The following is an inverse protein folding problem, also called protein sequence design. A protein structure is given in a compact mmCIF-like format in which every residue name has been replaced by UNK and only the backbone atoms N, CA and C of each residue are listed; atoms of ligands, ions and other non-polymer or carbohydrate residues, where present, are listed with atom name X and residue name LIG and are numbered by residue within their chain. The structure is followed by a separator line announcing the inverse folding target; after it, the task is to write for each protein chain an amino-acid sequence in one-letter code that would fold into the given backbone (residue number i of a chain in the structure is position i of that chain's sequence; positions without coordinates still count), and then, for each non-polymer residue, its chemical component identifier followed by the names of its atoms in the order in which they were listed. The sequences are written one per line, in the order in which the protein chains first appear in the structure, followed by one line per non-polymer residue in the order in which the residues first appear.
data_IF_568387161786
#
_entry.id   IF_568387161786
#
_cell.length_a   1.000
_cell.length_b   1.000
_cell.length_c   1.000
_cell.angle_alpha   90.00
_cell.angle_beta   90.00
_cell.angle_gamma   90.00
#
_symmetry.space_group_name_H-M   'P 1'
#
loop_
_entity.id
_entity.type
_entity.pdbx_description
1 polymer ?
2 non-polymer ?
3 non-polymer ?
4 water ?
#
# COMPACT_ATOMS: atom_id res chain seq x y z
N UNK A 19 -38.57 15.30 -1.51
CA UNK A 19 -39.14 15.10 -2.87
C UNK A 19 -38.19 15.58 -3.97
N UNK A 20 -37.35 16.55 -3.65
N UNK A 24 -33.19 8.89 -12.95
CA UNK A 24 -31.76 8.84 -12.71
C UNK A 24 -31.29 7.61 -11.91
N UNK A 25 -29.99 7.62 -11.61
CA UNK A 25 -29.31 6.57 -10.83
C UNK A 25 -28.24 7.23 -9.97
N UNK A 26 -27.43 6.43 -9.29
CA UNK A 26 -26.36 6.93 -8.40
C UNK A 26 -25.28 7.76 -9.12
N UNK A 27 -24.79 8.80 -8.44
CA UNK A 27 -23.67 9.62 -8.93
C UNK A 27 -22.41 8.80 -8.79
N UNK A 28 -21.65 8.70 -9.88
CA UNK A 28 -20.42 7.92 -9.87
C UNK A 28 -19.20 8.74 -10.26
N UNK A 29 -18.18 8.66 -9.43
CA UNK A 29 -16.88 9.25 -9.69
C UNK A 29 -15.93 8.12 -10.04
N UNK A 30 -15.34 8.17 -11.24
CA UNK A 30 -14.36 7.18 -11.66
C UNK A 30 -12.97 7.81 -11.59
N UNK A 31 -12.08 7.22 -10.80
CA UNK A 31 -10.72 7.68 -10.63
C UNK A 31 -9.84 6.75 -11.43
N UNK A 32 -9.36 7.27 -12.56
CA UNK A 32 -8.50 6.54 -13.48
C UNK A 32 -7.02 6.77 -13.14
N UNK A 33 -6.39 5.72 -12.61
CA UNK A 33 -4.98 5.80 -12.19
C UNK A 33 -4.02 5.17 -13.19
N UNK A 34 -4.39 5.18 -14.47
CA UNK A 34 -3.49 4.71 -15.51
C UNK A 34 -2.20 5.54 -15.51
N UNK A 35 -1.10 4.92 -15.91
CA UNK A 35 0.16 5.64 -16.04
C UNK A 35 1.07 4.90 -17.01
N UNK A 36 1.64 5.67 -17.95
CA UNK A 36 2.60 5.12 -18.89
C UNK A 36 3.97 5.17 -18.22
N UNK A 37 4.53 4.00 -18.00
CA UNK A 37 5.80 3.83 -17.31
C UNK A 37 6.32 2.43 -17.51
N UNK A 38 7.58 2.31 -17.92
CA UNK A 38 8.19 1.01 -18.11
C UNK A 38 7.30 0.13 -18.99
N UNK A 39 6.90 -1.03 -18.51
CA UNK A 39 6.08 -1.93 -19.35
C UNK A 39 4.56 -1.71 -19.31
N UNK A 40 4.11 -0.69 -18.57
CA UNK A 40 2.70 -0.31 -18.56
C UNK A 40 2.52 0.86 -19.54
N UNK A 41 1.52 0.80 -20.41
CA UNK A 41 1.24 1.90 -21.37
C UNK A 41 -0.07 2.66 -21.09
N UNK A 42 -0.86 2.15 -20.13
CA UNK A 42 -2.09 2.81 -19.70
C UNK A 42 -3.35 2.60 -20.53
N UNK A 43 -3.24 1.91 -21.65
CA UNK A 43 -4.36 1.75 -22.58
C UNK A 43 -5.51 0.91 -22.03
N UNK A 44 -5.19 -0.16 -21.31
CA UNK A 44 -6.26 -1.01 -20.77
C UNK A 44 -7.07 -0.26 -19.74
N UNK A 45 -6.39 0.48 -18.89
CA UNK A 45 -7.07 1.27 -17.86
C UNK A 45 -7.86 2.43 -18.44
N UNK A 46 -7.35 3.04 -19.51
CA UNK A 46 -8.12 4.09 -20.18
C UNK A 46 -9.40 3.47 -20.76
N UNK A 47 -9.24 2.32 -21.41
CA UNK A 47 -10.36 1.63 -22.05
C UNK A 47 -11.45 1.29 -21.03
N UNK A 48 -11.06 0.69 -19.91
CA UNK A 48 -12.02 0.29 -18.88
C UNK A 48 -12.66 1.50 -18.20
N UNK A 49 -11.92 2.57 -18.04
CA UNK A 49 -12.48 3.83 -17.54
C UNK A 49 -13.61 4.26 -18.47
N UNK A 50 -13.34 4.28 -19.77
CA UNK A 50 -14.33 4.73 -20.76
C UNK A 50 -15.51 3.79 -20.89
N UNK A 51 -15.26 2.49 -20.80
CA UNK A 51 -16.33 1.49 -20.84
C UNK A 51 -17.29 1.70 -19.68
N UNK A 52 -16.75 1.92 -18.50
CA UNK A 52 -17.58 2.15 -17.33
C UNK A 52 -18.34 3.47 -17.46
N UNK A 53 -17.66 4.52 -17.89
CA UNK A 53 -18.31 5.82 -18.02
C UNK A 53 -19.49 5.74 -18.99
N UNK A 54 -19.25 5.14 -20.14
CA UNK A 54 -20.28 5.03 -21.17
C UNK A 54 -21.45 4.17 -20.73
N UNK A 55 -21.13 3.01 -20.15
CA UNK A 55 -22.16 2.08 -19.70
C UNK A 55 -23.02 2.68 -18.58
N UNK A 56 -22.35 3.30 -17.62
CA UNK A 56 -23.06 3.89 -16.48
C UNK A 56 -23.92 5.08 -16.92
N UNK A 57 -23.41 5.90 -17.83
CA UNK A 57 -24.17 7.03 -18.36
C UNK A 57 -25.41 6.53 -19.10
N UNK A 58 -25.22 5.48 -19.89
CA UNK A 58 -26.28 4.84 -20.69
C UNK A 58 -27.38 4.39 -19.72
N UNK A 59 -26.91 3.83 -18.60
CA UNK A 59 -27.77 3.27 -17.54
C UNK A 59 -28.50 4.29 -16.68
N UNK A 60 -28.17 5.57 -16.83
CA UNK A 60 -28.85 6.64 -16.09
C UNK A 60 -28.05 7.34 -14.99
N UNK A 61 -26.78 6.99 -14.84
CA UNK A 61 -25.95 7.62 -13.83
C UNK A 61 -25.24 8.84 -14.35
N UNK A 62 -25.10 9.86 -13.49
CA UNK A 62 -24.25 10.99 -13.80
C UNK A 62 -22.85 10.47 -13.44
N UNK A 63 -21.87 10.71 -14.32
CA UNK A 63 -20.50 10.26 -14.13
C UNK A 63 -19.46 11.37 -14.31
N UNK A 64 -18.55 11.45 -13.35
CA UNK A 64 -17.40 12.34 -13.39
C UNK A 64 -16.16 11.47 -13.43
N UNK A 65 -15.14 11.91 -14.17
CA UNK A 65 -13.88 11.17 -14.29
C UNK A 65 -12.70 12.03 -13.87
N UNK A 66 -11.86 11.46 -13.02
CA UNK A 66 -10.60 12.07 -12.62
C UNK A 66 -9.48 11.23 -13.21
N UNK A 67 -8.57 11.87 -13.95
CA UNK A 67 -7.44 11.16 -14.54
C UNK A 67 -6.22 11.59 -13.73
N UNK A 68 -5.84 10.72 -12.79
CA UNK A 68 -4.81 11.07 -11.80
C UNK A 68 -3.48 11.54 -12.37
N UNK A 69 -2.95 10.81 -13.34
CA UNK A 69 -1.63 11.17 -13.89
C UNK A 69 -1.59 12.52 -14.59
N UNK A 70 -2.76 13.05 -14.97
CA UNK A 70 -2.83 14.34 -15.65
C UNK A 70 -2.73 15.48 -14.67
N UNK A 71 -3.00 15.18 -13.40
CA UNK A 71 -3.10 16.19 -12.37
C UNK A 71 -4.54 16.39 -11.91
N UNK A 72 -4.68 17.09 -10.80
CA UNK A 72 -5.97 17.30 -10.17
C UNK A 72 -5.89 18.46 -9.18
N UNK A 73 -7.03 19.06 -8.93
CA UNK A 73 -7.15 20.12 -7.95
C UNK A 73 -7.71 19.44 -6.70
N UNK A 74 -6.91 19.42 -5.64
CA UNK A 74 -7.29 18.74 -4.39
C UNK A 74 -8.66 19.15 -3.88
N UNK A 75 -8.92 20.45 -3.83
CA UNK A 75 -10.23 20.92 -3.35
C UNK A 75 -11.39 20.40 -4.20
N UNK A 76 -11.20 20.44 -5.51
CA UNK A 76 -12.22 19.91 -6.43
C UNK A 76 -12.47 18.42 -6.19
N UNK A 77 -11.40 17.67 -5.92
CA UNK A 77 -11.53 16.23 -5.66
C UNK A 77 -12.31 15.97 -4.37
N UNK A 78 -12.04 16.75 -3.33
CA UNK A 78 -12.79 16.60 -2.09
C UNK A 78 -14.27 16.82 -2.38
N UNK A 79 -14.57 17.87 -3.15
CA UNK A 79 -15.95 18.15 -3.52
C UNK A 79 -16.56 17.01 -4.35
N UNK A 80 -15.76 16.40 -5.21
CA UNK A 80 -16.16 15.25 -6.04
C UNK A 80 -16.58 14.03 -5.19
N UNK A 81 -15.81 13.74 -4.15
CA UNK A 81 -16.17 12.66 -3.20
C UNK A 81 -17.51 12.98 -2.52
N UNK A 82 -17.69 14.23 -2.11
CA UNK A 82 -18.94 14.63 -1.46
C UNK A 82 -20.14 14.50 -2.40
N UNK A 83 -19.92 14.78 -3.67
CA UNK A 83 -20.94 14.67 -4.72
C UNK A 83 -21.28 13.22 -5.05
N UNK A 84 -20.26 12.38 -5.08
CA UNK A 84 -20.43 10.98 -5.44
C UNK A 84 -21.20 10.11 -4.46
N UNK A 85 -21.96 9.18 -5.02
CA UNK A 85 -22.57 8.10 -4.21
C UNK A 85 -21.65 6.88 -4.21
N UNK A 86 -20.95 6.68 -5.32
CA UNK A 86 -20.02 5.57 -5.48
C UNK A 86 -18.75 6.07 -6.18
N UNK A 87 -17.61 5.63 -5.65
CA UNK A 87 -16.31 5.96 -6.22
C UNK A 87 -15.68 4.68 -6.76
N UNK A 88 -15.35 4.66 -8.05
CA UNK A 88 -14.67 3.53 -8.67
C UNK A 88 -13.20 3.89 -8.91
N UNK A 89 -12.29 3.05 -8.43
CA UNK A 89 -10.86 3.21 -8.65
C UNK A 89 -10.46 2.24 -9.73
N UNK A 90 -10.14 2.78 -10.91
CA UNK A 90 -9.70 1.99 -12.07
C UNK A 90 -8.17 2.10 -12.11
N UNK A 91 -7.49 0.99 -11.87
CA UNK A 91 -6.04 1.02 -11.74
C UNK A 91 -5.31 -0.24 -12.06
N UNK A 92 -4.08 -0.10 -12.58
CA UNK A 92 -3.22 -1.25 -12.75
C UNK A 92 -2.61 -1.63 -11.40
N UNK A 93 -2.18 -2.88 -11.31
CA UNK A 93 -1.38 -3.36 -10.19
C UNK A 93 0.09 -3.00 -10.46
N UNK A 94 0.67 -2.22 -9.56
CA UNK A 94 2.10 -1.87 -9.56
C UNK A 94 2.65 -2.30 -8.20
N UNK A 95 3.56 -3.25 -8.22
CA UNK A 95 4.18 -3.77 -7.00
C UNK A 95 3.14 -4.10 -5.93
N UNK A 96 2.16 -4.92 -6.36
CA UNK A 96 1.11 -5.50 -5.51
C UNK A 96 0.00 -4.57 -5.08
N UNK A 97 -0.02 -3.35 -5.60
CA UNK A 97 -1.04 -2.40 -5.22
C UNK A 97 -1.15 -1.22 -6.19
N UNK A 98 -1.67 -0.14 -5.65
CA UNK A 98 -1.91 1.03 -6.47
C UNK A 98 -0.61 1.71 -6.93
N UNK A 99 -0.62 2.26 -8.15
CA UNK A 99 0.56 3.03 -8.55
C UNK A 99 0.82 4.15 -7.55
N UNK A 100 2.07 4.58 -7.43
CA UNK A 100 2.38 5.63 -6.50
C UNK A 100 1.53 6.87 -6.70
N UNK A 101 1.18 7.18 -7.95
CA UNK A 101 0.37 8.38 -8.21
C UNK A 101 -0.98 8.34 -7.50
N UNK A 102 -1.55 7.15 -7.35
CA UNK A 102 -2.84 7.04 -6.67
C UNK A 102 -2.67 7.11 -5.14
N UNK A 103 -1.58 6.56 -4.62
CA UNK A 103 -1.31 6.72 -3.19
C UNK A 103 -1.08 8.22 -2.89
N UNK A 104 -0.41 8.94 -3.77
CA UNK A 104 -0.22 10.38 -3.55
C UNK A 104 -1.54 11.11 -3.56
N UNK A 105 -2.41 10.76 -4.51
CA UNK A 105 -3.75 11.31 -4.58
C UNK A 105 -4.52 11.11 -3.27
N UNK A 106 -4.53 9.89 -2.75
CA UNK A 106 -5.19 9.59 -1.48
C UNK A 106 -4.57 10.35 -0.32
N UNK A 107 -3.24 10.37 -0.28
CA UNK A 107 -2.48 11.02 0.82
C UNK A 107 -2.78 12.52 0.86
N UNK A 108 -3.02 13.11 -0.31
CA UNK A 108 -3.34 14.54 -0.38
C UNK A 108 -4.84 14.81 -0.15
N UNK A 109 -5.66 14.11 -0.92
CA UNK A 109 -7.10 14.32 -0.90
C UNK A 109 -7.79 13.92 0.41
N UNK A 110 -7.48 12.73 0.90
CA UNK A 110 -8.12 12.28 2.15
C UNK A 110 -7.69 13.17 3.32
N UNK A 111 -6.41 13.47 3.40
CA UNK A 111 -5.84 14.29 4.48
C UNK A 111 -6.43 15.71 4.47
N UNK A 112 -6.42 16.33 3.29
CA UNK A 112 -6.95 17.68 3.16
C UNK A 112 -8.48 17.69 3.35
N UNK A 113 -9.08 16.51 3.20
CA UNK A 113 -10.50 16.30 3.43
C UNK A 113 -10.87 16.22 4.89
N UNK A 114 -9.90 16.34 5.79
CA UNK A 114 -10.22 16.34 7.22
C UNK A 114 -11.24 17.45 7.51
N UNK A 115 -12.32 17.08 8.18
CA UNK A 115 -13.44 17.98 8.51
C UNK A 115 -14.65 17.75 7.63
N UNK A 116 -14.43 17.16 6.45
CA UNK A 116 -15.50 16.90 5.49
C UNK A 116 -15.63 15.43 5.08
N UNK A 117 -14.51 14.74 4.88
CA UNK A 117 -14.50 13.31 4.53
C UNK A 117 -14.39 12.43 5.80
N UNK A 118 -13.71 12.94 6.81
CA UNK A 118 -13.58 12.27 8.11
C UNK A 118 -13.34 13.34 9.15
N UNK A 119 -13.68 13.00 10.39
CA UNK A 119 -13.51 13.91 11.51
C UNK A 119 -12.40 13.50 12.44
N UNK A 120 -12.28 12.20 12.68
CA UNK A 120 -11.27 11.70 13.62
C UNK A 120 -11.02 10.24 13.36
N UNK A 121 -10.18 9.63 14.20
CA UNK A 121 -9.92 8.19 14.11
C UNK A 121 -11.01 7.37 14.80
N UNK A 122 -12.03 8.04 15.34
CA UNK A 122 -13.15 7.37 15.98
C UNK A 122 -12.93 6.90 17.41
N UNK A 123 -11.75 7.16 17.96
CA UNK A 123 -11.45 6.78 19.33
C UNK A 123 -11.65 7.93 20.33
N UNK A 124 -11.64 7.55 21.59
CA UNK A 124 -11.69 8.49 22.70
C UNK A 124 -10.42 8.21 23.51
N UNK A 125 -9.79 9.26 24.05
CA UNK A 125 -8.58 9.06 24.88
C UNK A 125 -8.94 8.28 26.15
N UNK A 126 -10.23 8.31 26.50
CA UNK A 126 -10.81 7.60 27.66
C UNK A 126 -10.74 6.08 27.52
N UNK A 127 -11.08 5.58 26.33
CA UNK A 127 -11.08 4.15 26.00
C UNK A 127 -10.27 3.98 24.69
N UNK A 128 -8.99 4.28 24.81
CA UNK A 128 -8.04 4.37 23.67
C UNK A 128 -7.79 3.11 22.84
N UNK A 129 -8.09 1.93 23.36
CA UNK A 129 -7.82 0.70 22.60
C UNK A 129 -8.92 0.39 21.60
N UNK A 130 -10.05 1.10 21.69
CA UNK A 130 -11.21 0.81 20.88
C UNK A 130 -11.64 1.91 19.91
N UNK A 131 -12.34 1.48 18.87
CA UNK A 131 -13.01 2.38 17.93
C UNK A 131 -12.25 2.90 16.75
N UNK A 132 -10.98 2.54 16.61
CA UNK A 132 -10.19 3.03 15.49
C UNK A 132 -10.92 2.78 14.16
N UNK A 133 -10.99 3.80 13.32
CA UNK A 133 -11.63 3.70 12.01
C UNK A 133 -13.10 4.08 11.94
N UNK A 134 -13.67 4.50 13.07
CA UNK A 134 -15.11 4.83 13.14
C UNK A 134 -15.42 6.34 13.17
N UNK A 135 -14.44 7.16 12.78
CA UNK A 135 -14.59 8.62 12.79
C UNK A 135 -14.81 9.27 11.43
N UNK A 136 -15.27 8.48 10.46
CA UNK A 136 -15.58 8.97 9.13
C UNK A 136 -16.79 9.88 9.10
N UNK A 137 -16.98 10.54 7.97
CA UNK A 137 -18.11 11.43 7.74
C UNK A 137 -18.92 11.09 6.50
N UNK A 138 -18.41 10.18 5.66
CA UNK A 138 -19.10 9.85 4.40
C UNK A 138 -19.73 8.45 4.37
N UNK A 139 -20.23 8.04 5.54
CA UNK A 139 -21.02 6.83 5.67
C UNK A 139 -22.17 6.90 4.66
N UNK A 140 -22.51 5.76 4.09
CA UNK A 140 -23.56 5.70 3.06
C UNK A 140 -22.99 5.59 1.65
N UNK A 141 -21.81 6.16 1.43
CA UNK A 141 -21.16 6.08 0.14
C UNK A 141 -20.47 4.73 0.01
N UNK A 142 -20.32 4.30 -1.24
CA UNK A 142 -19.63 3.07 -1.52
C UNK A 142 -18.48 3.32 -2.48
N UNK A 143 -17.56 2.36 -2.52
CA UNK A 143 -16.43 2.44 -3.41
C UNK A 143 -16.18 1.03 -3.98
N UNK A 144 -15.49 0.99 -5.11
CA UNK A 144 -15.19 -0.26 -5.78
C UNK A 144 -13.86 -0.22 -6.46
N UNK A 145 -13.12 -1.32 -6.34
CA UNK A 145 -11.85 -1.47 -7.01
C UNK A 145 -12.06 -2.20 -8.34
N UNK A 146 -11.42 -1.67 -9.39
CA UNK A 146 -11.39 -2.28 -10.71
C UNK A 146 -9.91 -2.29 -11.08
N UNK A 147 -9.32 -3.48 -11.05
CA UNK A 147 -7.88 -3.62 -11.13
C UNK A 147 -7.42 -4.51 -12.28
N UNK A 148 -6.20 -4.28 -12.76
CA UNK A 148 -5.62 -5.04 -13.87
C UNK A 148 -4.23 -5.56 -13.47
N UNK A 149 -4.06 -6.88 -13.56
CA UNK A 149 -2.85 -7.56 -13.12
C UNK A 149 -2.23 -8.46 -14.19
N UNK A 150 -0.90 -8.48 -14.23
CA UNK A 150 -0.15 -9.50 -14.97
C UNK A 150 -0.36 -10.87 -14.27
N UNK A 151 -0.45 -10.89 -12.94
CA UNK A 151 -0.63 -12.13 -12.19
C UNK A 151 -1.89 -12.87 -12.61
N UNK A 152 -1.86 -14.22 -12.56
CA UNK A 152 -3.04 -15.00 -12.85
C UNK A 152 -3.99 -15.00 -11.66
N UNK A 153 -5.25 -15.26 -11.93
CA UNK A 153 -6.26 -15.26 -10.87
C UNK A 153 -5.92 -16.27 -9.75
N UNK A 154 -5.34 -17.41 -10.11
CA UNK A 154 -4.99 -18.45 -9.14
C UNK A 154 -3.93 -18.03 -8.13
N UNK A 155 -3.16 -17.00 -8.43
CA UNK A 155 -2.15 -16.53 -7.48
C UNK A 155 -2.80 -16.01 -6.20
N UNK A 156 -4.08 -15.62 -6.30
CA UNK A 156 -4.83 -15.04 -5.18
C UNK A 156 -5.64 -16.06 -4.38
N UNK A 157 -5.99 -17.17 -5.03
CA UNK A 157 -6.88 -18.16 -4.43
C UNK A 157 -6.25 -19.50 -4.05
N UNK A 158 -5.23 -19.94 -4.76
CA UNK A 158 -4.61 -21.24 -4.45
C UNK A 158 -3.78 -21.06 -3.18
N UNK A 159 -4.09 -21.80 -2.10
CA UNK A 159 -3.36 -21.58 -0.83
C UNK A 159 -1.82 -21.78 -0.87
N UNK A 160 -1.32 -22.52 -1.84
CA UNK A 160 0.12 -22.73 -1.98
C UNK A 160 0.78 -21.67 -2.84
N UNK A 161 -0.02 -20.79 -3.44
CA UNK A 161 0.51 -19.75 -4.31
C UNK A 161 0.85 -18.48 -3.53
N UNK A 162 1.34 -17.48 -4.25
CA UNK A 162 1.98 -16.30 -3.67
C UNK A 162 1.20 -15.60 -2.58
N UNK A 163 -0.11 -15.44 -2.76
CA UNK A 163 -0.91 -14.68 -1.80
C UNK A 163 -1.57 -15.54 -0.73
N UNK A 164 -1.19 -16.82 -0.68
CA UNK A 164 -1.63 -17.73 0.42
C UNK A 164 -3.17 -17.80 0.55
N UNK A 165 -3.91 -17.63 -0.55
CA UNK A 165 -5.36 -17.71 -0.55
C UNK A 165 -6.16 -16.56 0.02
N UNK A 166 -5.54 -15.41 0.25
CA UNK A 166 -6.24 -14.29 0.90
C UNK A 166 -7.18 -13.57 -0.05
N UNK A 167 -7.06 -13.85 -1.34
CA UNK A 167 -7.93 -13.22 -2.31
C UNK A 167 -7.51 -11.80 -2.66
N UNK A 168 -8.07 -11.26 -3.75
CA UNK A 168 -7.74 -9.91 -4.17
C UNK A 168 -8.04 -8.91 -3.03
N UNK A 169 -9.13 -9.12 -2.28
CA UNK A 169 -9.47 -8.16 -1.23
C UNK A 169 -8.51 -8.22 -0.04
N UNK A 170 -7.88 -9.37 0.17
CA UNK A 170 -6.82 -9.48 1.16
C UNK A 170 -5.57 -8.71 0.75
N UNK A 171 -5.23 -8.80 -0.52
CA UNK A 171 -4.06 -8.07 -1.07
C UNK A 171 -4.27 -6.57 -1.00
N UNK A 172 -5.53 -6.14 -1.24
CA UNK A 172 -5.84 -4.69 -1.20
C UNK A 172 -6.35 -4.22 0.16
N UNK A 173 -6.19 -5.03 1.19
CA UNK A 173 -6.71 -4.70 2.52
C UNK A 173 -6.37 -3.25 3.00
N UNK A 174 -5.11 -2.78 2.88
CA UNK A 174 -4.88 -1.41 3.35
C UNK A 174 -5.61 -0.35 2.53
N UNK A 175 -5.73 -0.56 1.22
CA UNK A 175 -6.43 0.39 0.36
C UNK A 175 -7.93 0.40 0.70
N UNK A 176 -8.49 -0.78 0.89
CA UNK A 176 -9.86 -0.88 1.38
C UNK A 176 -10.02 -0.10 2.70
N UNK A 177 -9.13 -0.34 3.63
CA UNK A 177 -9.24 0.27 4.95
C UNK A 177 -9.07 1.79 4.92
N UNK A 178 -8.28 2.32 4.01
CA UNK A 178 -8.13 3.78 3.91
C UNK A 178 -9.52 4.38 3.57
N UNK A 179 -10.20 3.74 2.63
CA UNK A 179 -11.54 4.15 2.22
C UNK A 179 -12.59 3.96 3.32
N UNK A 180 -12.49 2.85 4.05
CA UNK A 180 -13.41 2.57 5.12
C UNK A 180 -13.24 3.49 6.33
N UNK A 181 -12.05 4.03 6.50
CA UNK A 181 -11.78 4.99 7.61
C UNK A 181 -12.62 6.26 7.45
N UNK A 182 -12.95 6.56 6.19
CA UNK A 182 -13.80 7.71 5.87
C UNK A 182 -15.28 7.40 6.09
N UNK A 183 -15.60 6.14 6.31
CA UNK A 183 -16.96 5.70 6.53
C UNK A 183 -17.58 4.88 5.41
N UNK A 184 -16.88 4.74 4.28
CA UNK A 184 -17.41 4.03 3.14
C UNK A 184 -17.37 2.52 3.26
N UNK A 185 -18.18 1.87 2.44
CA UNK A 185 -18.22 0.39 2.34
C UNK A 185 -17.95 -0.04 0.91
N UNK A 186 -17.33 -1.21 0.75
CA UNK A 186 -16.99 -1.66 -0.59
C UNK A 186 -18.09 -2.39 -1.33
N UNK A 187 -18.03 -2.27 -2.64
CA UNK A 187 -18.76 -3.12 -3.56
C UNK A 187 -17.77 -4.23 -3.96
N UNK A 188 -18.27 -5.30 -4.58
CA UNK A 188 -17.35 -6.36 -4.97
C UNK A 188 -16.31 -5.89 -5.97
N UNK A 189 -15.11 -6.40 -5.81
CA UNK A 189 -13.97 -6.02 -6.65
C UNK A 189 -14.01 -6.68 -8.02
N UNK A 190 -13.66 -5.89 -9.04
CA UNK A 190 -13.53 -6.39 -10.40
C UNK A 190 -12.05 -6.48 -10.75
N UNK A 191 -11.63 -7.60 -11.29
CA UNK A 191 -10.23 -7.80 -11.63
C UNK A 191 -10.06 -8.50 -12.97
N UNK A 192 -9.12 -7.98 -13.75
CA UNK A 192 -8.65 -8.60 -14.98
C UNK A 192 -7.26 -9.16 -14.66
N UNK A 193 -7.01 -10.38 -15.09
CA UNK A 193 -5.76 -11.09 -14.82
C UNK A 193 -5.05 -11.49 -16.10
N UNK A 194 -3.75 -11.77 -15.97
CA UNK A 194 -2.87 -12.18 -17.08
C UNK A 194 -2.99 -11.20 -18.25
N UNK A 195 -3.01 -9.90 -17.95
CA UNK A 195 -3.33 -8.89 -18.97
C UNK A 195 -2.22 -8.58 -19.95
N UNK A 196 -1.01 -9.04 -19.67
CA UNK A 196 0.12 -8.79 -20.57
C UNK A 196 0.31 -9.96 -21.52
N UNK A 197 0.46 -11.15 -20.95
CA UNK A 197 0.66 -12.37 -21.73
C UNK A 197 -0.56 -12.85 -22.48
N UNK A 198 -1.74 -12.67 -21.89
CA UNK A 198 -2.98 -13.14 -22.50
C UNK A 198 -4.06 -12.07 -22.53
N UNK A 199 -3.85 -11.00 -23.32
CA UNK A 199 -4.85 -9.96 -23.43
C UNK A 199 -6.17 -10.51 -23.94
N UNK A 200 -7.25 -10.04 -23.36
CA UNK A 200 -8.61 -10.44 -23.73
C UNK A 200 -9.50 -9.25 -23.51
N UNK A 201 -9.37 -8.26 -24.38
CA UNK A 201 -10.11 -7.01 -24.25
C UNK A 201 -11.62 -7.20 -24.35
N UNK A 202 -12.06 -8.00 -25.32
CA UNK A 202 -13.50 -8.27 -25.50
C UNK A 202 -14.10 -8.93 -24.27
N UNK A 203 -13.36 -9.89 -23.73
CA UNK A 203 -13.77 -10.60 -22.53
C UNK A 203 -13.78 -9.67 -21.32
N UNK A 204 -12.75 -8.83 -21.20
CA UNK A 204 -12.68 -7.86 -20.11
C UNK A 204 -13.90 -6.97 -20.10
N UNK A 205 -14.24 -6.46 -21.29
CA UNK A 205 -15.35 -5.53 -21.45
C UNK A 205 -16.69 -6.21 -21.13
N UNK A 206 -16.89 -7.41 -21.66
CA UNK A 206 -18.14 -8.15 -21.37
C UNK A 206 -18.28 -8.42 -19.87
N UNK A 207 -17.21 -8.92 -19.25
CA UNK A 207 -17.22 -9.22 -17.81
C UNK A 207 -17.44 -7.96 -16.98
N UNK A 208 -16.81 -6.86 -17.39
CA UNK A 208 -16.91 -5.61 -16.63
C UNK A 208 -18.33 -5.05 -16.71
N UNK A 209 -18.92 -5.07 -17.90
CA UNK A 209 -20.30 -4.59 -18.05
C UNK A 209 -21.23 -5.41 -17.15
N UNK A 210 -21.02 -6.72 -17.15
CA UNK A 210 -21.82 -7.63 -16.29
C UNK A 210 -21.63 -7.26 -14.81
N UNK A 211 -20.40 -7.00 -14.42
CA UNK A 211 -20.04 -6.62 -13.04
C UNK A 211 -20.72 -5.30 -12.64
N UNK A 212 -20.66 -4.33 -13.54
CA UNK A 212 -21.29 -3.02 -13.30
C UNK A 212 -22.80 -3.15 -13.23
N UNK A 213 -23.38 -3.93 -14.12
CA UNK A 213 -24.83 -4.15 -14.11
C UNK A 213 -25.30 -4.75 -12.79
N UNK A 214 -24.55 -5.70 -12.27
CA UNK A 214 -24.90 -6.40 -11.03
C UNK A 214 -24.65 -5.58 -9.79
N UNK A 215 -23.53 -4.84 -9.77
CA UNK A 215 -23.07 -4.14 -8.55
C UNK A 215 -23.23 -2.63 -8.46
N UNK A 216 -23.20 -1.94 -9.59
CA UNK A 216 -23.26 -0.47 -9.59
C UNK A 216 -24.63 0.06 -10.01
N UNK A 217 -25.27 -0.62 -10.96
CA UNK A 217 -26.63 -0.30 -11.35
C UNK A 217 -27.56 -0.84 -10.29
N UNK A 218 -28.64 -0.11 -10.05
CA UNK A 218 -29.63 -0.51 -9.07
C UNK A 218 -31.01 0.01 -9.42
N UNK B 24 31.42 -10.79 11.06
CA UNK B 24 30.53 -10.88 9.87
C UNK B 24 29.10 -10.44 10.18
N UNK B 25 28.95 -9.22 10.71
CA UNK B 25 27.63 -8.64 11.01
C UNK B 25 27.06 -8.19 9.65
N UNK B 26 25.76 -8.33 9.47
CA UNK B 26 25.11 -7.98 8.19
C UNK B 26 25.26 -6.53 7.74
N UNK B 27 25.46 -6.31 6.43
CA UNK B 27 25.41 -4.98 5.85
C UNK B 27 23.93 -4.57 5.92
N UNK B 28 23.63 -3.40 6.47
CA UNK B 28 22.25 -2.94 6.61
C UNK B 28 22.01 -1.62 5.89
N UNK B 29 20.98 -1.62 5.05
CA UNK B 29 20.49 -0.44 4.38
C UNK B 29 19.21 -0.02 5.11
N UNK B 30 19.20 1.21 5.63
CA UNK B 30 18.01 1.77 6.25
C UNK B 30 17.38 2.77 5.28
N UNK B 31 16.12 2.53 4.94
CA UNK B 31 15.35 3.39 4.06
C UNK B 31 14.36 4.16 4.94
N UNK B 32 14.67 5.44 5.15
CA UNK B 32 13.86 6.33 5.98
C UNK B 32 12.86 7.06 5.12
N UNK B 33 11.59 6.71 5.28
CA UNK B 33 10.50 7.28 4.50
C UNK B 33 9.73 8.36 5.25
N UNK B 34 10.41 8.99 6.20
CA UNK B 34 9.78 10.12 6.89
C UNK B 34 9.42 11.22 5.87
N UNK B 35 8.37 11.97 6.20
CA UNK B 35 8.02 13.13 5.40
C UNK B 35 7.26 14.13 6.22
N UNK B 36 7.66 15.39 6.09
CA UNK B 36 7.00 16.52 6.75
C UNK B 36 5.79 16.90 5.91
N UNK B 37 4.61 16.65 6.46
CA UNK B 37 3.37 16.92 5.74
C UNK B 37 2.22 16.89 6.69
N UNK B 38 1.34 17.87 6.58
CA UNK B 38 0.17 17.93 7.44
C UNK B 38 0.56 17.72 8.93
N UNK B 39 -0.02 16.74 9.61
CA UNK B 39 0.31 16.50 11.03
C UNK B 39 1.58 15.67 11.29
N UNK B 40 2.19 15.13 10.24
CA UNK B 40 3.44 14.35 10.40
C UNK B 40 4.62 15.35 10.30
N UNK B 41 5.48 15.38 11.32
CA UNK B 41 6.69 16.25 11.30
C UNK B 41 8.01 15.47 11.01
N UNK B 42 7.92 14.15 10.95
CA UNK B 42 9.06 13.27 10.64
C UNK B 42 10.04 12.98 11.73
N UNK B 43 9.86 13.59 12.90
CA UNK B 43 10.87 13.49 13.95
C UNK B 43 11.00 12.13 14.59
N UNK B 44 9.89 11.41 14.75
CA UNK B 44 9.94 10.08 15.35
C UNK B 44 10.68 9.12 14.40
N UNK B 45 10.34 9.19 13.12
CA UNK B 45 11.01 8.33 12.13
C UNK B 45 12.49 8.68 11.98
N UNK B 46 12.84 9.96 12.04
CA UNK B 46 14.27 10.32 12.02
C UNK B 46 14.99 9.79 13.27
N UNK B 47 14.35 9.95 14.43
CA UNK B 47 14.92 9.43 15.67
C UNK B 47 15.17 7.93 15.57
N UNK B 48 14.20 7.18 15.11
CA UNK B 48 14.34 5.71 15.02
C UNK B 48 15.35 5.29 13.96
N UNK B 49 15.46 6.06 12.89
CA UNK B 49 16.48 5.82 11.86
C UNK B 49 17.86 5.91 12.55
N UNK B 50 18.06 6.97 13.32
CA UNK B 50 19.32 7.17 14.07
C UNK B 50 19.57 6.14 15.15
N UNK B 51 18.53 5.77 15.88
CA UNK B 51 18.64 4.73 16.91
C UNK B 51 19.18 3.45 16.27
N UNK B 52 18.60 3.06 15.13
CA UNK B 52 19.05 1.88 14.43
C UNK B 52 20.46 2.03 13.89
N UNK B 53 20.75 3.15 13.23
CA UNK B 53 22.08 3.34 12.66
C UNK B 53 23.16 3.26 13.74
N UNK B 54 22.93 3.95 14.85
CA UNK B 54 23.89 3.97 15.96
C UNK B 54 24.08 2.59 16.59
N UNK B 55 22.96 1.94 16.90
CA UNK B 55 23.00 0.62 17.54
C UNK B 55 23.67 -0.41 16.64
N UNK B 56 23.30 -0.39 15.36
CA UNK B 56 23.84 -1.35 14.42
C UNK B 56 25.34 -1.13 14.16
N UNK B 57 25.73 0.14 14.04
CA UNK B 57 27.13 0.52 13.89
C UNK B 57 27.95 0.08 15.10
N UNK B 58 27.42 0.31 16.31
CA UNK B 58 28.10 -0.12 17.54
C UNK B 58 28.24 -1.63 17.61
N UNK B 59 27.23 -2.33 17.08
CA UNK B 59 27.19 -3.79 17.05
C UNK B 59 28.11 -4.40 15.97
N UNK B 60 28.71 -3.57 15.11
CA UNK B 60 29.65 -4.04 14.09
C UNK B 60 29.14 -4.14 12.67
N UNK B 61 27.93 -3.65 12.41
CA UNK B 61 27.40 -3.66 11.06
C UNK B 61 27.81 -2.41 10.28
N UNK B 62 28.03 -2.59 8.98
CA UNK B 62 28.17 -1.46 8.08
C UNK B 62 26.73 -1.01 7.79
N UNK B 63 26.50 0.30 7.85
CA UNK B 63 25.17 0.85 7.63
C UNK B 63 25.16 1.96 6.60
N UNK B 64 24.18 1.89 5.71
CA UNK B 64 23.92 2.94 4.72
C UNK B 64 22.48 3.38 4.95
N UNK B 65 22.23 4.67 4.73
CA UNK B 65 20.91 5.26 4.92
C UNK B 65 20.44 6.03 3.69
N UNK B 66 19.22 5.72 3.25
CA UNK B 66 18.57 6.44 2.17
C UNK B 66 17.45 7.23 2.81
N UNK B 67 17.41 8.54 2.56
CA UNK B 67 16.36 9.41 3.08
C UNK B 67 15.47 9.73 1.88
N UNK B 68 14.38 8.96 1.75
CA UNK B 68 13.55 9.02 0.54
C UNK B 68 13.09 10.41 0.12
N UNK B 69 12.58 11.18 1.06
CA UNK B 69 12.03 12.50 0.73
C UNK B 69 13.08 13.52 0.32
N UNK B 70 14.33 13.27 0.64
CA UNK B 70 15.41 14.18 0.33
C UNK B 70 15.95 13.93 -1.06
N UNK B 71 15.51 12.84 -1.68
CA UNK B 71 15.93 12.47 -3.02
C UNK B 71 16.89 11.30 -3.06
N UNK B 72 16.96 10.67 -4.23
CA UNK B 72 17.80 9.50 -4.42
C UNK B 72 18.13 9.29 -5.89
N UNK B 73 19.21 8.57 -6.14
CA UNK B 73 19.63 8.17 -7.49
C UNK B 73 19.25 6.69 -7.65
N UNK B 74 18.40 6.41 -8.63
CA UNK B 74 17.87 5.04 -8.79
C UNK B 74 18.95 3.98 -8.96
N UNK B 75 19.94 4.25 -9.81
CA UNK B 75 21.03 3.30 -10.02
C UNK B 75 21.76 3.03 -8.71
N UNK B 76 22.05 4.10 -7.96
CA UNK B 76 22.75 3.96 -6.68
C UNK B 76 21.91 3.12 -5.69
N UNK B 77 20.59 3.29 -5.73
CA UNK B 77 19.71 2.53 -4.84
C UNK B 77 19.69 1.05 -5.22
N UNK B 78 19.65 0.74 -6.51
CA UNK B 78 19.76 -0.64 -6.95
C UNK B 78 21.06 -1.26 -6.40
N UNK B 79 22.17 -0.52 -6.55
CA UNK B 79 23.45 -0.97 -6.04
C UNK B 79 23.41 -1.16 -4.52
N UNK B 80 22.72 -0.27 -3.82
CA UNK B 80 22.53 -0.35 -2.35
C UNK B 80 21.83 -1.66 -1.94
N UNK B 81 20.78 -2.03 -2.67
CA UNK B 81 20.10 -3.30 -2.38
C UNK B 81 21.03 -4.49 -2.58
N UNK B 82 21.82 -4.45 -3.66
CA UNK B 82 22.76 -5.55 -3.93
C UNK B 82 23.82 -5.64 -2.83
N UNK B 83 24.25 -4.49 -2.32
CA UNK B 83 25.22 -4.41 -1.23
C UNK B 83 24.67 -4.91 0.11
N UNK B 84 23.42 -4.62 0.37
CA UNK B 84 22.81 -4.95 1.64
C UNK B 84 22.52 -6.41 1.85
N UNK B 85 22.67 -6.84 3.09
CA UNK B 85 22.20 -8.17 3.53
C UNK B 85 20.78 -8.05 4.10
N UNK B 86 20.48 -6.90 4.70
CA UNK B 86 19.16 -6.62 5.30
C UNK B 86 18.77 -5.18 4.97
N UNK B 87 17.53 -5.00 4.57
CA UNK B 87 16.94 -3.67 4.30
C UNK B 87 15.87 -3.38 5.34
N UNK B 88 16.02 -2.30 6.05
CA UNK B 88 15.04 -1.85 7.04
C UNK B 88 14.27 -0.66 6.49
N UNK B 89 12.95 -0.78 6.42
CA UNK B 89 12.07 0.32 6.03
C UNK B 89 11.53 1.00 7.27
N UNK B 90 12.01 2.20 7.56
CA UNK B 90 11.55 3.00 8.69
C UNK B 90 10.53 4.00 8.14
N UNK B 91 9.28 3.89 8.57
CA UNK B 91 8.25 4.69 8.00
C UNK B 91 7.03 4.91 8.86
N UNK B 92 6.43 6.08 8.69
CA UNK B 92 5.15 6.30 9.32
C UNK B 92 4.03 5.62 8.52
N UNK B 93 2.93 5.35 9.21
CA UNK B 93 1.69 4.91 8.55
C UNK B 93 0.95 6.13 7.99
N UNK B 94 0.76 6.14 6.68
CA UNK B 94 -0.06 7.13 5.98
C UNK B 94 -1.17 6.35 5.28
N UNK B 95 -2.41 6.61 5.66
CA UNK B 95 -3.57 5.96 5.05
C UNK B 95 -3.37 4.46 4.93
N UNK B 96 -3.03 3.86 6.07
CA UNK B 96 -2.92 2.41 6.29
C UNK B 96 -1.68 1.77 5.71
N UNK B 97 -0.75 2.55 5.21
CA UNK B 97 0.44 1.99 4.61
C UNK B 97 1.56 3.00 4.43
N UNK B 98 2.45 2.71 3.50
CA UNK B 98 3.61 3.57 3.32
C UNK B 98 3.22 4.90 2.66
N UNK B 99 3.93 5.98 3.01
CA UNK B 99 3.73 7.26 2.36
C UNK B 99 3.94 7.09 0.86
N UNK B 100 3.25 7.91 0.09
CA UNK B 100 3.36 7.83 -1.36
C UNK B 100 4.80 7.90 -1.84
N UNK B 101 5.65 8.66 -1.14
CA UNK B 101 7.05 8.78 -1.57
C UNK B 101 7.79 7.44 -1.58
N UNK B 102 7.44 6.54 -0.64
CA UNK B 102 8.07 5.23 -0.60
C UNK B 102 7.47 4.31 -1.67
N UNK B 103 6.19 4.42 -1.95
CA UNK B 103 5.62 3.66 -3.07
C UNK B 103 6.29 4.09 -4.39
N UNK B 104 6.55 5.40 -4.55
CA UNK B 104 7.24 5.89 -5.75
C UNK B 104 8.67 5.32 -5.80
N UNK B 105 9.35 5.34 -4.67
CA UNK B 105 10.70 4.78 -4.56
C UNK B 105 10.70 3.33 -5.02
N UNK B 106 9.76 2.53 -4.51
CA UNK B 106 9.66 1.12 -4.90
C UNK B 106 9.34 0.96 -6.38
N UNK B 107 8.36 1.72 -6.84
CA UNK B 107 7.89 1.65 -8.22
C UNK B 107 9.04 1.97 -9.21
N UNK B 108 9.94 2.85 -8.80
CA UNK B 108 11.09 3.21 -9.65
C UNK B 108 12.26 2.25 -9.48
N UNK B 109 12.65 2.02 -8.23
CA UNK B 109 13.85 1.22 -7.94
C UNK B 109 13.65 -0.26 -8.27
N UNK B 110 12.54 -0.85 -7.84
CA UNK B 110 12.33 -2.29 -8.09
C UNK B 110 12.23 -2.53 -9.60
N UNK B 111 11.45 -1.70 -10.28
CA UNK B 111 11.25 -1.85 -11.73
C UNK B 111 12.54 -1.65 -12.51
N UNK B 112 13.27 -0.59 -12.20
CA UNK B 112 14.55 -0.34 -12.90
C UNK B 112 15.57 -1.42 -12.54
N UNK B 113 15.37 -2.08 -11.39
CA UNK B 113 16.21 -3.18 -10.94
C UNK B 113 15.95 -4.51 -11.63
N UNK B 114 15.01 -4.53 -12.57
CA UNK B 114 14.76 -5.74 -13.36
C UNK B 114 16.09 -6.19 -13.99
N UNK B 115 16.42 -7.47 -13.81
CA UNK B 115 17.66 -8.07 -14.27
C UNK B 115 18.69 -8.25 -13.15
N UNK B 116 18.53 -7.47 -12.07
CA UNK B 116 19.44 -7.49 -10.93
C UNK B 116 18.74 -7.82 -9.60
N UNK B 117 17.58 -7.19 -9.36
CA UNK B 117 16.82 -7.45 -8.14
C UNK B 117 15.80 -8.58 -8.36
N UNK B 118 15.25 -8.66 -9.56
CA UNK B 118 14.36 -9.73 -9.96
C UNK B 118 14.56 -9.98 -11.45
N UNK B 119 14.27 -11.20 -11.88
CA UNK B 119 14.42 -11.58 -13.29
C UNK B 119 13.08 -11.66 -14.01
N UNK B 120 12.06 -12.19 -13.33
CA UNK B 120 10.77 -12.39 -13.97
C UNK B 120 9.70 -12.52 -12.89
N UNK B 121 8.47 -12.78 -13.32
CA UNK B 121 7.36 -13.04 -12.39
C UNK B 121 7.37 -14.50 -11.90
N UNK B 122 8.34 -15.28 -12.36
CA UNK B 122 8.52 -16.66 -11.94
C UNK B 122 7.86 -17.71 -12.81
N UNK B 123 7.04 -17.26 -13.75
CA UNK B 123 6.33 -18.15 -14.68
C UNK B 123 7.15 -18.27 -15.99
N UNK B 124 8.31 -18.93 -15.91
CA UNK B 124 9.25 -19.06 -17.04
C UNK B 124 9.19 -20.43 -17.73
N UNK B 125 8.06 -21.11 -17.54
CA UNK B 125 7.87 -22.43 -18.12
C UNK B 125 6.38 -22.78 -18.25
N UNK B 126 6.03 -23.28 -19.43
CA UNK B 126 4.68 -23.78 -19.81
C UNK B 126 3.45 -23.58 -18.90
N UNK B 127 3.61 -23.83 -17.59
CA UNK B 127 2.51 -23.71 -16.60
C UNK B 127 2.32 -22.30 -16.02
N UNK B 128 1.67 -21.45 -16.81
CA UNK B 128 1.40 -20.03 -16.49
C UNK B 128 0.39 -19.72 -15.37
N UNK B 129 -0.29 -20.72 -14.84
CA UNK B 129 -1.23 -20.48 -13.73
C UNK B 129 -0.46 -20.58 -12.42
N UNK B 130 0.81 -20.99 -12.53
CA UNK B 130 1.62 -21.30 -11.37
C UNK B 130 2.96 -20.56 -11.34
N UNK B 131 3.54 -20.48 -10.14
CA UNK B 131 4.87 -19.90 -9.91
C UNK B 131 5.01 -18.40 -9.72
N UNK B 132 3.90 -17.68 -9.82
CA UNK B 132 3.94 -16.23 -9.66
C UNK B 132 4.66 -15.85 -8.37
N UNK B 133 5.60 -14.92 -8.51
CA UNK B 133 6.41 -14.40 -7.42
C UNK B 133 7.70 -15.13 -7.09
N UNK B 134 8.07 -16.14 -7.87
CA UNK B 134 9.30 -16.90 -7.62
C UNK B 134 10.46 -16.51 -8.53
N UNK B 135 10.33 -15.42 -9.26
CA UNK B 135 11.36 -14.99 -10.22
C UNK B 135 12.36 -13.95 -9.69
N UNK B 136 12.48 -13.87 -8.36
CA UNK B 136 13.41 -12.96 -7.73
C UNK B 136 14.86 -13.33 -7.97
N UNK B 137 15.75 -12.41 -7.61
CA UNK B 137 17.20 -12.64 -7.74
C UNK B 137 17.97 -12.41 -6.46
N UNK B 138 17.34 -11.83 -5.43
CA UNK B 138 18.03 -11.50 -4.19
C UNK B 138 17.64 -12.37 -2.99
N UNK B 139 17.35 -13.62 -3.30
CA UNK B 139 17.13 -14.64 -2.29
C UNK B 139 18.33 -14.64 -1.34
N UNK B 140 18.05 -14.82 -0.06
CA UNK B 140 19.07 -14.78 0.99
C UNK B 140 19.08 -13.46 1.74
N UNK B 141 18.68 -12.38 1.06
CA UNK B 141 18.56 -11.08 1.72
C UNK B 141 17.26 -11.06 2.52
N UNK B 142 17.26 -10.25 3.57
CA UNK B 142 16.09 -10.07 4.39
C UNK B 142 15.71 -8.60 4.47
N UNK B 143 14.45 -8.36 4.83
CA UNK B 143 13.96 -7.00 5.00
C UNK B 143 13.11 -6.94 6.26
N UNK B 144 12.94 -5.75 6.81
CA UNK B 144 12.18 -5.57 8.02
C UNK B 144 11.44 -4.26 7.99
N UNK B 145 10.18 -4.29 8.42
CA UNK B 145 9.38 -3.11 8.55
C UNK B 145 9.49 -2.56 9.98
N UNK B 146 9.69 -1.26 10.09
CA UNK B 146 9.72 -0.52 11.36
C UNK B 146 8.76 0.64 11.13
N UNK B 147 7.57 0.56 11.73
CA UNK B 147 6.47 1.46 11.41
C UNK B 147 5.95 2.22 12.62
N UNK B 148 5.37 3.40 12.38
CA UNK B 148 4.83 4.24 13.43
C UNK B 148 3.39 4.63 13.09
N UNK B 149 2.50 4.34 14.02
CA UNK B 149 1.06 4.54 13.87
C UNK B 149 0.43 5.32 15.01
N UNK B 150 -0.56 6.11 14.65
CA UNK B 150 -1.47 6.68 15.61
C UNK B 150 -2.40 5.56 16.17
N UNK B 151 -2.78 4.61 15.33
CA UNK B 151 -3.65 3.51 15.77
C UNK B 151 -3.05 2.77 16.94
N UNK B 152 -3.91 2.25 17.84
CA UNK B 152 -3.43 1.44 18.94
C UNK B 152 -3.15 0.01 18.48
N UNK B 153 -2.29 -0.69 19.21
CA UNK B 153 -1.94 -2.06 18.87
C UNK B 153 -3.18 -2.97 18.73
N UNK B 154 -4.19 -2.74 19.55
CA UNK B 154 -5.41 -3.55 19.52
C UNK B 154 -6.21 -3.45 18.23
N UNK B 155 -6.03 -2.37 17.46
CA UNK B 155 -6.71 -2.27 16.19
C UNK B 155 -6.31 -3.41 15.24
N UNK B 156 -5.11 -3.96 15.45
CA UNK B 156 -4.53 -5.02 14.60
C UNK B 156 -4.83 -6.44 15.08
N UNK B 157 -5.03 -6.60 16.39
CA UNK B 157 -5.19 -7.93 16.97
C UNK B 157 -6.59 -8.34 17.43
N UNK B 158 -7.37 -7.36 17.88
CA UNK B 158 -8.72 -7.63 18.43
C UNK B 158 -9.61 -7.89 17.24
N UNK B 159 -10.18 -9.10 17.16
CA UNK B 159 -10.99 -9.52 16.00
C UNK B 159 -12.19 -8.64 15.62
N UNK B 160 -12.75 -7.93 16.59
CA UNK B 160 -13.88 -7.01 16.39
C UNK B 160 -13.42 -5.60 16.00
N UNK B 161 -12.12 -5.37 16.00
CA UNK B 161 -11.57 -4.04 15.67
C UNK B 161 -11.26 -3.93 14.15
N UNK B 162 -10.79 -2.76 13.75
CA UNK B 162 -10.72 -2.35 12.34
C UNK B 162 -10.08 -3.32 11.41
N UNK B 163 -8.97 -3.93 11.82
CA UNK B 163 -8.23 -4.86 10.93
C UNK B 163 -8.63 -6.33 11.07
N UNK B 164 -9.71 -6.61 11.79
CA UNK B 164 -10.27 -7.98 11.88
C UNK B 164 -9.23 -9.03 12.34
N UNK B 165 -8.28 -8.64 13.19
CA UNK B 165 -7.27 -9.56 13.71
C UNK B 165 -6.17 -10.03 12.80
N UNK B 166 -6.01 -9.41 11.64
CA UNK B 166 -4.99 -9.89 10.68
C UNK B 166 -3.55 -9.50 11.05
N UNK B 167 -3.40 -8.66 12.06
CA UNK B 167 -2.08 -8.24 12.51
C UNK B 167 -1.42 -7.22 11.61
N UNK B 168 -0.37 -6.59 12.11
CA UNK B 168 0.37 -5.61 11.31
C UNK B 168 0.84 -6.24 10.00
N UNK B 169 1.24 -7.51 10.00
CA UNK B 169 1.75 -8.11 8.76
C UNK B 169 0.63 -8.36 7.76
N UNK B 170 -0.60 -8.56 8.24
CA UNK B 170 -1.73 -8.62 7.32
C UNK B 170 -2.04 -7.29 6.66
N UNK B 171 -1.94 -6.23 7.44
CA UNK B 171 -2.16 -4.87 6.93
C UNK B 171 -1.11 -4.50 5.88
N UNK B 172 0.14 -4.90 6.11
CA UNK B 172 1.24 -4.63 5.18
C UNK B 172 1.46 -5.73 4.15
N UNK B 173 0.51 -6.64 3.99
CA UNK B 173 0.65 -7.75 3.04
C UNK B 173 1.22 -7.30 1.69
N UNK B 174 0.56 -6.35 1.00
CA UNK B 174 1.08 -6.03 -0.35
C UNK B 174 2.54 -5.53 -0.35
N UNK B 175 2.92 -4.77 0.68
CA UNK B 175 4.30 -4.27 0.78
C UNK B 175 5.27 -5.43 1.04
N UNK B 176 4.90 -6.34 1.93
CA UNK B 176 5.65 -7.57 2.14
C UNK B 176 5.85 -8.29 0.80
N UNK B 177 4.75 -8.46 0.09
CA UNK B 177 4.78 -9.24 -1.15
C UNK B 177 5.60 -8.59 -2.26
N UNK B 178 5.62 -7.26 -2.30
CA UNK B 178 6.49 -6.57 -3.27
C UNK B 178 7.96 -6.97 -3.02
N UNK B 179 8.35 -6.95 -1.75
CA UNK B 179 9.71 -7.35 -1.35
C UNK B 179 10.02 -8.82 -1.58
N UNK B 180 9.04 -9.67 -1.32
CA UNK B 180 9.18 -11.12 -1.50
C UNK B 180 9.24 -11.51 -2.97
N UNK B 181 8.63 -10.71 -3.83
CA UNK B 181 8.70 -10.96 -5.30
C UNK B 181 10.16 -10.89 -5.80
N UNK B 182 10.98 -10.11 -5.11
CA UNK B 182 12.42 -9.99 -5.40
C UNK B 182 13.23 -11.18 -4.87
N UNK B 183 12.59 -11.97 -4.01
CA UNK B 183 13.19 -13.17 -3.42
C UNK B 183 13.52 -13.07 -1.94
N UNK B 184 13.31 -11.89 -1.35
CA UNK B 184 13.64 -11.69 0.05
C UNK B 184 12.60 -12.27 1.00
N UNK B 185 13.02 -12.41 2.25
CA UNK B 185 12.18 -12.91 3.36
C UNK B 185 12.18 -11.87 4.46
N UNK B 186 11.07 -11.79 5.21
CA UNK B 186 10.98 -10.77 6.24
C UNK B 186 11.54 -11.21 7.59
N UNK B 187 12.03 -10.23 8.31
CA UNK B 187 12.30 -10.35 9.73
C UNK B 187 11.03 -9.86 10.45
N UNK B 188 10.88 -10.14 11.76
CA UNK B 188 9.69 -9.66 12.46
C UNK B 188 9.56 -8.14 12.40
N UNK B 189 8.35 -7.68 12.24
CA UNK B 189 8.01 -6.28 12.16
C UNK B 189 8.07 -5.59 13.53
N UNK B 190 8.59 -4.38 13.54
CA UNK B 190 8.62 -3.55 14.72
C UNK B 190 7.60 -2.43 14.51
N UNK B 191 6.79 -2.15 15.52
CA UNK B 191 5.77 -1.13 15.42
C UNK B 191 5.65 -0.33 16.71
N UNK B 192 5.52 0.98 16.53
CA UNK B 192 5.18 1.91 17.61
C UNK B 192 3.73 2.32 17.35
N UNK B 193 2.94 2.35 18.42
CA UNK B 193 1.52 2.66 18.37
C UNK B 193 1.16 3.85 19.23
N UNK B 194 0.01 4.43 18.91
CA UNK B 194 -0.54 5.61 19.59
C UNK B 194 0.49 6.73 19.73
N UNK B 195 1.24 6.95 18.65
CA UNK B 195 2.40 7.85 18.67
C UNK B 195 2.08 9.34 18.71
N UNK B 196 0.84 9.69 18.42
CA UNK B 196 0.43 11.09 18.45
C UNK B 196 -0.16 11.48 19.79
N UNK B 197 -1.16 10.70 20.20
CA UNK B 197 -1.89 10.98 21.42
C UNK B 197 -1.15 10.57 22.69
N UNK B 198 -0.29 9.55 22.58
CA UNK B 198 0.47 9.04 23.72
C UNK B 198 1.95 8.77 23.39
N UNK B 199 2.72 9.83 23.10
CA UNK B 199 4.12 9.60 22.77
C UNK B 199 4.88 8.92 23.92
N UNK B 200 5.80 8.05 23.56
CA UNK B 200 6.62 7.34 24.54
C UNK B 200 7.96 7.07 23.87
N UNK B 201 8.72 8.14 23.69
CA UNK B 201 9.99 8.06 22.98
C UNK B 201 10.98 7.13 23.68
N UNK B 202 11.06 7.23 25.01
CA UNK B 202 11.97 6.39 25.78
C UNK B 202 11.64 4.91 25.58
N UNK B 203 10.36 4.58 25.67
CA UNK B 203 9.92 3.19 25.50
C UNK B 203 10.15 2.70 24.08
N UNK B 204 9.89 3.58 23.12
CA UNK B 204 10.08 3.25 21.69
C UNK B 204 11.52 2.84 21.45
N UNK B 205 12.43 3.65 21.97
CA UNK B 205 13.85 3.45 21.76
C UNK B 205 14.33 2.14 22.41
N UNK B 206 13.92 1.91 23.66
CA UNK B 206 14.31 0.70 24.39
C UNK B 206 13.78 -0.54 23.66
N UNK B 207 12.50 -0.51 23.31
CA UNK B 207 11.89 -1.64 22.60
C UNK B 207 12.56 -1.87 21.24
N UNK B 208 12.91 -0.80 20.54
CA UNK B 208 13.51 -0.95 19.21
C UNK B 208 14.92 -1.55 19.31
N UNK B 209 15.71 -1.06 20.25
CA UNK B 209 17.04 -1.62 20.45
C UNK B 209 16.94 -3.12 20.76
N UNK B 210 15.98 -3.50 21.61
CA UNK B 210 15.75 -4.92 21.94
C UNK B 210 15.36 -5.70 20.68
N UNK B 211 14.52 -5.10 19.84
CA UNK B 211 14.06 -5.74 18.60
C UNK B 211 15.24 -5.95 17.63
N UNK B 212 16.09 -4.93 17.51
CA UNK B 212 17.27 -5.00 16.65
C UNK B 212 18.27 -6.05 17.14
N UNK B 213 18.46 -6.08 18.46
CA UNK B 213 19.37 -7.05 19.08
C UNK B 213 18.92 -8.48 18.78
N UNK B 214 17.61 -8.71 18.86
CA UNK B 214 17.07 -10.05 18.66
C UNK B 214 17.05 -10.44 17.21
N UNK B 215 16.67 -9.50 16.33
CA UNK B 215 16.42 -9.83 14.93
C UNK B 215 17.43 -9.46 13.86
N UNK B 216 18.18 -8.40 14.08
CA UNK B 216 19.14 -7.88 13.09
C UNK B 216 20.57 -8.26 13.43
N UNK B 217 20.90 -8.19 14.72
CA UNK B 217 22.19 -8.69 15.19
C UNK B 217 22.21 -10.22 15.14
N UNK B 218 23.38 -10.78 14.85
CA UNK B 218 23.58 -12.22 14.78
C UNK B 218 25.02 -12.58 15.09
X LIG C 1 -1.32 -1.49 -21.42
X LIG C 1 0.06 -1.86 -20.92
X LIG C 1 -1.50 -0.26 -22.28
X LIG C 1 -1.96 -2.67 -22.25
X LIG C 1 -1.85 -4.02 -21.82
X LIG C 1 -2.29 -4.96 -22.95
X LIG C 1 -3.68 -4.76 -23.24
X LIG C 1 -1.54 -4.75 -24.26
X LIG C 1 -1.43 -6.01 -24.90
X LIG C 1 -2.45 -3.82 -25.03
X LIG C 1 -2.28 -3.90 -26.44
X LIG C 1 -3.82 -4.34 -24.61
X LIG C 1 -4.89 -3.33 -24.71
X LIG C 1 -5.13 -2.34 -23.85
X LIG C 1 -6.20 -1.64 -24.29
X LIG C 1 -6.64 -2.20 -25.44
X LIG C 1 -7.68 -1.93 -26.32
X LIG C 1 -8.52 -0.89 -26.10
X LIG C 1 -7.83 -2.72 -27.40
X LIG C 1 -7.01 -3.76 -27.62
X LIG C 1 -5.99 -4.04 -26.80
X LIG C 1 -5.80 -3.28 -25.70
X LIG C 1 1.52 -6.71 -12.54
X LIG C 1 1.24 -7.53 -11.51
X LIG C 1 0.41 -8.55 -11.70
X LIG C 1 1.72 -7.34 -10.28
X LIG C 1 2.58 -6.37 -9.99
X LIG C 1 3.07 -6.23 -8.78
X LIG C 1 2.95 -5.46 -11.07
X LIG C 1 3.81 -4.43 -10.87
X LIG C 1 4.09 -3.57 -11.84
X LIG C 1 4.95 -2.52 -11.58
X LIG C 1 5.25 -1.61 -12.58
X LIG C 1 6.18 -0.48 -12.24
X LIG C 1 4.74 -1.79 -13.85
X LIG C 1 5.09 -0.83 -14.94
X LIG C 1 3.88 -2.84 -14.12
X LIG C 1 3.52 -3.72 -13.11
X LIG C 1 2.73 -4.88 -13.37
X LIG C 1 2.34 -5.66 -12.30
X LIG C 1 1.93 -4.95 -14.61
X LIG C 1 0.79 -3.97 -14.72
X LIG C 1 -0.24 -4.36 -13.82
X LIG C 1 0.24 -3.96 -16.14
X LIG C 1 1.26 -3.39 -16.95
X LIG C 1 -1.06 -3.14 -16.25
X LIG C 1 -2.13 -3.78 -15.54
X LIG C 1 -1.52 -2.99 -17.69
X LIG C 1 -2.54 -1.99 -17.73
X LIG C 1 -2.33 -0.75 -18.70
X LIG C 1 -3.56 0.06 -18.60
X LIG C 1 -0.98 -0.13 -18.46
X LIG C 1 -2.37 -1.43 -20.20
X LIG D 1 -17.33 1.76 -24.85
X LIG D 1 -18.47 2.45 -24.33
X LIG D 1 -16.08 2.60 -24.56
X LIG D 1 -14.87 2.04 -25.07
X LIG D 1 -14.91 0.72 -25.59
X LIG D 1 -13.55 0.40 -26.20
X LIG D 1 -13.43 -1.01 -26.45
X LIG E 1 6.32 13.45 14.43
X LIG E 1 7.46 14.37 14.18
X LIG E 1 4.98 13.80 13.92
X LIG E 1 6.27 13.20 16.00
X LIG E 1 5.24 12.44 16.62
X LIG E 1 5.33 12.68 18.13
X LIG E 1 6.56 12.13 18.63
X LIG E 1 5.33 14.14 18.52
X LIG E 1 4.61 14.30 19.75
X LIG E 1 6.78 14.47 18.70
X LIG E 1 7.00 15.55 19.61
X LIG E 1 7.34 13.18 19.25
X LIG E 1 8.78 12.92 19.03
X LIG E 1 9.33 12.46 17.90
X LIG E 1 10.65 12.30 18.07
X LIG E 1 10.95 12.68 19.33
X LIG E 1 12.13 12.76 20.04
X LIG E 1 13.31 12.40 19.48
X LIG E 1 12.09 13.21 21.32
X LIG E 1 10.93 13.57 21.88
X LIG E 1 9.76 13.52 21.21
X LIG E 1 9.75 13.08 19.93
X LIG E 1 -1.76 7.14 11.50
X LIG E 1 -2.36 5.94 11.50
X LIG E 1 -2.39 5.24 12.61
X LIG E 1 -2.98 5.46 10.42
X LIG E 1 -3.04 6.12 9.28
X LIG E 1 -3.68 5.64 8.24
X LIG E 1 -2.41 7.43 9.22
X LIG E 1 -2.45 8.17 8.10
X LIG E 1 -1.80 9.34 8.03
X LIG E 1 -1.79 10.08 6.85
X LIG E 1 -1.14 11.27 6.77
X LIG E 1 -1.18 12.01 5.45
X LIG E 1 -0.49 11.78 7.88
X LIG E 1 0.20 13.12 7.82
X LIG E 1 -0.48 11.06 9.07
X LIG E 1 -1.12 9.82 9.15
X LIG E 1 -1.19 9.08 10.39
X LIG E 1 -1.74 7.84 10.36
X LIG E 1 -0.25 9.42 11.50
X LIG E 1 1.21 9.19 11.23
X LIG E 1 1.42 7.78 11.23
X LIG E 1 2.04 9.83 12.32
X LIG E 1 1.91 11.25 12.11
X LIG E 1 3.51 9.41 12.24
X LIG E 1 3.66 8.02 12.58
X LIG E 1 4.39 10.22 13.16
X LIG E 1 5.75 9.96 12.89
X LIG E 1 6.72 11.20 12.50
X LIG E 1 8.09 10.64 12.26
X LIG E 1 6.07 12.10 11.48
X LIG E 1 6.77 11.99 13.96
#
# INVERSE_FOLDING_TARGET
MHHHHHHSSGVDLGTENLYFQSNAMSNVLIINAMKEFAHSKGALNLTLTNVAADFLRESGHQVKITTVDQGYDIESEIENYLWADTIIYQMPAWWMGEPWILKKYIDEVFTDGHGRLYQSDGRTRSDATKGYGSGGLIQGKTYMLSVTWNAPREAFTDPEQFFHGVGVDGVYLPFHKANQFLGMKPLPTFMCNDVIKQPDIEGDIARYRQHLAENVNS
MHHHHHHSSGVDLGTENLYFQSNAMSNVLIINAMKEFAHSKGALNLTLTNVAADFLRESGHQVKITTVDQGYDIESEIENYLWADTIIYQMPAWWMGEPWILKKYIDEVFTDGHGRLYQSDGRTRSDATKGYGSGGLIQGKTYMLSVTWNAPREAFTDPEQFFHGVGVDGVYLPFHKANQFLGMKPLPTFMCNDVIKQPDIEGDIARYRQHLAENVNS
FAD PA O1A O2A O5B C5B C4B O4B C3B O3B C2B O2B C1B N9A C8A N7A C5A C6A N6A N1A C2A N3A C4A N1 C2 O2 N3 C4 O4 C4X N5 C5X C6 C7 C7M C8 C8M C9 C9A N10 C10 C1' C2' O2' C3' O3' C4' O4' C5' O5' P O1P O2P O3P
PEG C1 O1 C2 O2 C3 C4 O4
FAD PA O1A O2A O5B C5B C4B O4B C3B O3B C2B O2B C1B N9A C8A N7A C5A C6A N6A N1A C2A N3A C4A N1 C2 O2 N3 C4 O4 C4X N5 C5X C6 C7 C7M C8 C8M C9 C9A N10 C10 C1' C2' O2' C3' O3' C4' O4' C5' O5' P O1P O2P O3P
#
